data_IF_781675122862
#
_entry.id   IF_781675122862
#
_cell.length_a   1.000
_cell.length_b   1.000
_cell.length_c   1.000
_cell.angle_alpha   90.00
_cell.angle_beta   90.00
_cell.angle_gamma   90.00
#
_symmetry.space_group_name_H-M   'P 1'
#
loop_
_entity.id
_entity.type
_entity.pdbx_description
1 polymer ?
#
# COMPACT_ATOMS: atom_id res chain seq x y z
N UNK A 1 32.36 3.61 55.72
CA UNK A 1 30.69 3.92 55.49
C UNK A 1 30.78 4.86 54.13
N UNK A 2 31.97 5.33 53.07
CA UNK A 2 31.89 5.56 51.69
C UNK A 2 31.55 4.29 50.55
N UNK A 3 31.72 3.30 51.03
CA UNK A 3 31.38 1.79 49.95
C UNK A 3 30.14 1.26 49.77
N UNK A 4 29.00 1.63 50.77
CA UNK A 4 28.17 0.95 50.77
C UNK A 4 27.05 1.37 50.15
N UNK A 5 27.15 2.91 50.39
CA UNK A 5 26.89 4.22 49.46
C UNK A 5 26.95 4.21 48.02
N UNK A 6 28.10 3.76 47.71
CA UNK A 6 28.32 3.88 46.22
C UNK A 6 27.97 2.74 45.37
N UNK A 7 27.40 1.31 46.17
CA UNK A 7 26.78 0.25 45.72
C UNK A 7 25.55 -0.01 45.53
N UNK A 8 24.44 1.03 46.27
CA UNK A 8 23.36 1.37 46.23
C UNK A 8 23.07 2.49 45.12
N UNK A 9 23.92 3.08 44.87
CA UNK A 9 23.75 4.56 44.23
C UNK A 9 23.82 3.84 42.44
N UNK A 10 24.96 2.55 42.33
CA UNK A 10 24.75 2.07 40.92
C UNK A 10 23.71 0.90 41.00
N UNK A 11 23.25 0.39 41.92
CA UNK A 11 22.14 -0.95 41.53
C UNK A 11 20.61 0.05 41.36
N UNK A 12 20.59 1.15 41.65
CA UNK A 12 19.41 1.84 41.17
C UNK A 12 19.48 2.66 40.01
N UNK A 13 20.54 3.26 40.21
CA UNK A 13 20.91 3.91 38.26
C UNK A 13 20.86 2.55 37.26
N UNK A 14 21.51 1.18 37.51
CA UNK A 14 21.42 0.47 36.51
C UNK A 14 19.63 0.11 36.63
N UNK A 15 19.19 0.19 37.95
CA UNK A 15 17.39 -0.29 37.65
C UNK A 15 16.49 0.65 36.99
N UNK A 16 17.14 2.35 37.69
CA UNK A 16 16.32 3.25 36.36
C UNK A 16 16.49 3.24 34.66
N UNK A 17 17.85 2.63 34.22
CA UNK A 17 18.17 2.56 33.26
C UNK A 17 17.56 1.52 32.47
N UNK A 18 17.30 0.04 33.46
CA UNK A 18 16.37 -0.95 32.74
C UNK A 18 15.46 -0.29 32.32
N UNK A 19 14.41 0.83 33.37
CA UNK A 19 12.82 0.93 33.38
C UNK A 19 12.67 2.22 32.33
N UNK A 20 13.48 2.70 31.96
CA UNK A 20 13.69 4.30 31.06
C UNK A 20 13.84 4.30 29.40
N UNK A 21 14.20 2.64 29.04
CA UNK A 21 14.31 2.07 27.87
C UNK A 21 13.17 1.56 27.83
N UNK A 22 12.35 0.65 28.07
CA UNK A 22 10.59 1.11 28.16
C UNK A 22 9.73 2.02 27.60
N UNK A 23 9.96 2.99 28.55
CA UNK A 23 9.11 4.52 28.45
C UNK A 23 9.87 5.20 26.95
N UNK A 24 10.96 4.93 26.26
CA UNK A 24 11.53 5.63 25.14
C UNK A 24 10.89 4.97 23.82
N UNK A 25 10.95 3.74 23.80
CA UNK A 25 10.55 2.40 22.92
C UNK A 25 9.04 2.90 22.64
N UNK A 26 8.42 3.09 23.91
CA UNK A 26 6.84 3.35 23.95
C UNK A 26 6.46 4.52 22.76
N UNK A 27 7.29 5.78 23.59
CA UNK A 27 7.33 6.86 22.89
C UNK A 27 7.94 7.58 21.58
N UNK A 28 9.11 6.35 21.07
CA UNK A 28 8.79 6.31 19.47
C UNK A 28 8.25 5.38 18.85
N UNK A 29 7.21 4.42 19.23
CA UNK A 29 6.23 4.08 19.28
C UNK A 29 4.56 4.78 18.36
N UNK A 30 4.77 6.04 19.68
CA UNK A 30 3.61 6.41 19.39
C UNK A 30 3.76 7.39 18.32
N UNK A 31 5.16 7.90 18.16
CA UNK A 31 5.77 8.99 16.93
C UNK A 31 5.39 8.31 15.53
N UNK A 32 5.57 7.34 15.68
CA UNK A 32 5.48 6.64 14.31
C UNK A 32 3.85 5.77 13.62
N UNK A 33 3.07 5.87 14.45
CA UNK A 33 1.74 5.82 14.23
C UNK A 33 0.84 7.14 14.12
N UNK A 34 1.45 8.23 14.14
CA UNK A 34 1.14 9.25 13.77
C UNK A 34 1.11 9.61 12.44
N UNK A 35 2.05 9.19 11.29
CA UNK A 35 2.11 9.34 9.65
C UNK A 35 0.95 8.30 9.14
N UNK A 36 -0.25 8.39 9.17
CA UNK A 36 -1.22 7.77 8.85
C UNK A 36 -1.96 9.15 7.95
N UNK A 37 -0.65 9.49 6.67
CA UNK A 37 -1.26 10.08 5.74
C UNK A 37 -2.65 9.74 5.33
N UNK A 38 -3.56 10.89 5.92
CA UNK A 38 -5.37 10.36 5.84
C UNK A 38 -5.25 10.08 3.88
N UNK A 39 -5.63 9.23 3.34
CA UNK A 39 -5.88 9.22 1.89
C UNK A 39 -7.44 9.95 1.71
N UNK A 40 -7.04 10.59 1.38
CA UNK A 40 -7.94 11.56 0.67
C UNK A 40 -9.03 11.29 -0.66
N UNK A 41 -10.34 11.11 -0.67
CA UNK A 41 -11.03 10.88 -1.62
C UNK A 41 -11.39 12.79 -2.33
N UNK A 42 -12.11 12.13 -3.31
CA UNK A 42 -12.57 13.05 -4.32
C UNK A 42 -12.68 14.53 -3.20
N UNK A 43 -12.08 16.07 -4.07
CA UNK A 43 -12.07 17.30 -3.15
C UNK A 43 -12.23 17.11 -1.89
N UNK A 44 -11.25 15.68 -0.87
CA UNK A 44 -10.70 16.26 -0.18
C UNK A 44 -8.96 16.89 -0.28
N UNK A 45 -8.44 17.23 1.04
CA UNK A 45 -6.96 17.81 1.27
C UNK A 45 -6.11 17.12 0.65
N UNK A 46 -4.70 17.94 0.12
CA UNK A 46 -4.01 16.95 0.08
C UNK A 46 -3.22 17.78 -0.51
N UNK A 47 -1.73 17.54 -0.70
CA UNK A 47 -0.21 18.08 -0.65
C UNK A 47 1.15 17.21 -1.49
N UNK A 48 0.47 15.97 -1.30
CA UNK A 48 1.48 15.56 -2.63
C UNK A 48 0.41 13.89 -3.06
N UNK A 49 0.89 13.46 -4.54
CA UNK A 49 0.30 13.04 -5.22
C UNK A 49 -0.41 11.24 -4.31
N UNK A 50 0.70 10.91 -3.57
CA UNK A 50 0.36 10.14 -2.64
C UNK A 50 -0.80 10.41 -1.50
N UNK A 51 -1.14 11.60 -1.65
CA UNK A 51 -2.51 11.78 -0.25
C UNK A 51 -3.56 11.63 -0.54
N UNK A 52 -3.84 11.44 -2.05
CA UNK A 52 -4.78 10.79 -2.76
C UNK A 52 -5.45 9.34 -3.13
N UNK A 53 -6.76 8.98 -2.60
CA UNK A 53 -6.99 7.39 -2.87
C UNK A 53 -6.88 7.05 -4.71
N UNK A 54 -6.44 5.76 -4.77
CA UNK A 54 -6.39 4.84 -6.03
C UNK A 54 -5.67 5.91 -6.85
N UNK A 55 -6.68 6.26 -8.35
CA UNK A 55 -5.83 6.95 -9.01
C UNK A 55 -5.84 8.50 -9.15
N UNK A 56 -6.40 9.23 -7.85
CA UNK A 56 -7.16 10.10 -7.87
C UNK A 56 -5.49 10.73 -7.81
N UNK A 57 -5.12 12.80 -7.99
CA UNK A 57 -4.25 13.48 -8.22
C UNK A 57 -4.36 14.34 -7.61
N UNK A 58 -3.51 14.95 -7.16
CA UNK A 58 -3.71 16.58 -6.28
C UNK A 58 -3.30 17.70 -6.87
N UNK A 59 -4.44 18.28 -7.39
CA UNK A 59 -4.81 18.99 -8.28
C UNK A 59 -4.97 20.68 -6.95
N UNK A 60 -4.51 21.73 -7.00
CA UNK A 60 -4.47 22.63 -6.37
C UNK A 60 -4.97 22.46 -4.98
N UNK A 61 -4.05 21.39 -4.02
CA UNK A 61 -4.79 21.05 -2.75
C UNK A 61 -5.73 20.18 -2.60
N UNK A 62 -6.08 19.62 -3.77
CA UNK A 62 -7.69 18.90 -4.02
C UNK A 62 -7.22 17.47 -4.63
N UNK A 63 -7.65 16.26 -3.90
CA UNK A 63 -8.21 15.11 -5.12
C UNK A 63 -8.94 15.61 -6.04
N UNK A 64 -8.29 14.96 -6.86
CA UNK A 64 -9.15 15.18 -8.06
C UNK A 64 -9.03 14.11 -9.00
N UNK A 65 -9.55 14.52 -10.52
CA UNK A 65 -9.60 13.10 -11.44
C UNK A 65 -8.03 13.91 -12.56
N UNK A 66 -7.12 12.75 -13.14
CA UNK A 66 -6.25 13.13 -13.75
C UNK A 66 -6.74 13.35 -15.52
N UNK A 67 -6.52 14.53 -15.61
CA UNK A 67 -7.26 15.44 -17.06
C UNK A 67 -6.67 14.86 -18.14
N UNK A 68 -5.44 14.02 -18.05
CA UNK A 68 -4.60 13.47 -19.54
C UNK A 68 -4.99 12.32 -19.58
N UNK A 69 -5.12 11.62 -18.27
CA UNK A 69 -6.15 10.26 -18.70
C UNK A 69 -7.30 9.90 -18.92
N UNK A 70 -8.12 11.52 -18.28
CA UNK A 70 -9.42 11.40 -18.60
C UNK A 70 -10.64 10.26 -17.77
N UNK A 71 -10.20 10.06 -16.17
CA UNK A 71 -10.74 9.55 -15.14
C UNK A 71 -11.83 10.71 -14.86
N UNK A 72 -13.01 9.81 -14.64
CA UNK A 72 -14.24 10.05 -14.10
C UNK A 72 -15.27 10.14 -12.70
N UNK A 73 -13.97 9.57 -11.67
CA UNK A 73 -14.28 9.35 -11.13
C UNK A 73 -14.88 10.63 -9.96
N UNK A 74 -14.43 12.00 -9.49
CA UNK A 74 -15.00 12.67 -9.53
C UNK A 74 -16.16 13.50 -9.64
N UNK A 75 -16.35 13.26 -10.73
CA UNK A 75 -17.92 13.44 -11.72
C UNK A 75 -18.80 12.45 -10.93
N UNK A 76 -18.65 11.21 -11.13
CA UNK A 76 -19.75 10.43 -10.60
C UNK A 76 -19.58 10.85 -9.14
N UNK A 77 -21.41 11.00 -8.53
CA UNK A 77 -21.42 10.70 -7.30
C UNK A 77 -20.89 9.37 -6.70
N UNK A 78 -20.03 9.28 -5.50
CA UNK A 78 -19.67 8.34 -4.74
C UNK A 78 -20.77 7.34 -4.59
N UNK A 79 -20.13 6.01 -5.17
CA UNK A 79 -21.14 4.90 -5.09
C UNK A 79 -19.87 4.31 -4.19
N UNK A 80 -20.29 4.71 -2.93
CA UNK A 80 -20.10 3.40 -1.47
C UNK A 80 -19.46 2.04 -2.69
N UNK A 81 -18.29 1.74 -1.97
CA UNK A 81 -17.54 0.28 -2.28
C UNK A 81 -18.91 -0.44 -2.60
N UNK A 82 -19.10 -0.80 -3.97
CA UNK A 82 -20.25 -1.30 -4.44
C UNK A 82 -20.00 -2.95 -3.50
N UNK A 83 -20.93 -2.93 -2.44
CA UNK A 83 -20.95 -4.20 -1.74
C UNK A 83 -21.35 -5.47 -2.77
N UNK A 84 -20.66 -6.15 -2.70
CA UNK A 84 -20.83 -7.75 -3.96
C UNK A 84 -22.34 -7.33 -4.34
N UNK A 85 -22.23 -7.27 -5.36
CA UNK A 85 -24.07 -6.97 -6.04
C UNK A 85 -23.99 -8.66 -6.29
N UNK A 86 -25.01 -9.17 -5.46
CA UNK A 86 -24.89 -10.36 -5.68
C UNK A 86 -24.85 -11.41 -7.40
N UNK A 87 -24.60 -10.59 -7.94
CA UNK A 87 -23.97 -11.06 -9.21
C UNK A 87 -22.38 -11.26 -9.50
N UNK A 88 -21.86 -12.25 -8.43
CA UNK A 88 -20.44 -12.74 -8.74
C UNK A 88 -19.12 -12.61 -9.62
N UNK A 89 -19.84 -12.27 -10.44
CA UNK A 89 -19.42 -11.72 -11.85
C UNK A 89 -18.55 -10.39 -11.77
N UNK A 90 -17.00 -10.02 -11.80
CA UNK A 90 -16.20 -8.94 -11.80
C UNK A 90 -16.59 -8.45 -13.31
N UNK A 91 -16.91 -7.45 -13.92
CA UNK A 91 -17.29 -6.57 -15.40
C UNK A 91 -16.32 -5.28 -15.07
N UNK A 92 -16.53 -4.46 -16.16
CA UNK A 92 -15.45 -3.28 -16.37
C UNK A 92 -16.27 -2.04 -16.13
N UNK A 93 -15.78 -1.26 -15.66
CA UNK A 93 -16.12 -0.14 -15.15
C UNK A 93 -16.04 1.28 -15.62
N UNK A 94 -15.05 0.56 -16.93
CA UNK A 94 -15.00 1.88 -17.92
C UNK A 94 -14.15 1.67 -19.21
N UNK A 95 -13.49 2.16 -19.53
CA UNK A 95 -12.78 2.18 -20.99
C UNK A 95 -11.98 3.35 -21.05
N UNK A 96 -10.77 3.59 -21.74
CA UNK A 96 -9.33 4.18 -21.64
C UNK A 96 -9.14 4.20 -23.25
N UNK A 97 -8.61 4.97 -24.06
CA UNK A 97 -8.03 5.05 -25.36
C UNK A 97 -6.93 5.17 -25.06
N UNK A 98 -5.95 4.71 -25.47
CA UNK A 98 -4.51 4.50 -25.37
C UNK A 98 -3.75 4.18 -26.58
N UNK A 99 -4.40 4.57 -28.03
CA UNK A 99 -3.95 3.77 -29.27
C UNK A 99 -5.00 2.04 -29.31
N UNK A 100 -5.83 2.86 -28.48
CA UNK A 100 -6.71 1.13 -28.34
C UNK A 100 -7.63 1.52 -27.14
N UNK A 101 -9.12 1.31 -27.05
CA UNK A 101 -9.98 0.72 -25.94
C UNK A 101 -9.88 -0.46 -25.30
N UNK A 102 -9.46 -0.19 -23.80
CA UNK A 102 -8.79 -0.56 -23.07
C UNK A 102 -9.79 -0.46 -21.45
N UNK A 103 -10.19 -1.82 -21.30
CA UNK A 103 -11.26 -1.87 -20.50
C UNK A 103 -10.71 -1.70 -19.05
N UNK A 104 -11.46 -0.72 -18.00
CA UNK A 104 -10.97 -0.30 -16.43
C UNK A 104 -11.60 -1.34 -15.55
N UNK A 105 -11.16 -1.97 -14.72
CA UNK A 105 -11.63 -2.68 -13.62
C UNK A 105 -11.38 -2.18 -12.12
N UNK A 106 -12.23 -1.91 -11.67
CA UNK A 106 -11.95 -1.87 -9.93
C UNK A 106 -12.22 -3.04 -9.27
N UNK A 107 -12.75 -4.04 -9.79
CA UNK A 107 -13.18 -5.65 -9.24
C UNK A 107 -11.58 -6.69 -9.56
N UNK A 108 -11.33 -7.60 -9.26
CA UNK A 108 -11.08 -8.82 -9.92
C UNK A 108 -11.66 -9.97 -9.37
N UNK A 109 -11.26 -11.33 -10.34
CA UNK A 109 -12.23 -12.49 -9.78
C UNK A 109 -12.08 -12.85 -8.36
N UNK A 110 -12.79 -13.58 -7.86
CA UNK A 110 -12.46 -13.88 -6.60
C UNK A 110 -11.67 -14.31 -6.06
N UNK A 111 -10.83 -14.67 -4.69
CA UNK A 111 -9.91 -15.38 -4.36
C UNK A 111 -10.23 -16.34 -4.10
N UNK A 112 -9.55 -17.45 -4.57
CA UNK A 112 -9.55 -18.81 -3.77
C UNK A 112 -8.03 -19.42 -3.11
N UNK A 113 -7.94 -20.72 -2.52
CA UNK A 113 -6.66 -21.00 -2.11
C UNK A 113 -5.81 -21.58 -3.28
N UNK A 114 -6.76 -21.33 -4.77
CA UNK A 114 -5.35 -21.46 -5.92
C UNK A 114 -6.26 -20.78 -7.01
N UNK A 115 -5.69 -19.57 -6.41
CA UNK A 115 -6.55 -18.19 -7.54
C UNK A 115 -5.82 -18.45 -9.21
N UNK A 116 -6.35 -18.32 -10.38
CA UNK A 116 -5.78 -18.31 -11.61
C UNK A 116 -5.69 -16.64 -11.97
N UNK A 117 -4.37 -16.52 -12.22
CA UNK A 117 -3.86 -15.40 -12.55
C UNK A 117 -2.92 -15.15 -13.98
N UNK A 118 -2.67 -14.01 -14.36
CA UNK A 118 -1.61 -13.80 -15.66
C UNK A 118 -0.62 -13.16 -14.66
N UNK A 119 0.44 -13.54 -15.01
CA UNK A 119 1.75 -13.04 -14.16
C UNK A 119 2.96 -12.00 -15.71
N UNK A 120 3.08 -11.10 -15.21
CA UNK A 120 3.52 -10.20 -16.13
C UNK A 120 4.73 -9.47 -15.46
N UNK A 121 5.97 -9.27 -16.10
CA UNK A 121 7.01 -8.75 -15.25
C UNK A 121 6.80 -7.06 -15.69
N UNK A 122 7.44 -6.77 -14.47
CA UNK A 122 7.52 -4.94 -13.76
C UNK A 122 8.86 -4.21 -13.31
N UNK A 123 9.34 -3.79 -13.94
CA UNK A 123 10.63 -3.11 -13.25
C UNK A 123 9.99 -2.10 -11.97
N UNK A 124 10.46 -2.54 -10.46
CA UNK A 124 9.67 -1.56 -9.50
C UNK A 124 11.41 -0.77 -8.79
N UNK A 125 12.23 -0.62 -9.63
CA UNK A 125 13.34 -0.10 -9.39
C UNK A 125 13.02 1.05 -9.66
N UNK A 126 14.37 2.93 -9.39
CA UNK A 126 13.90 3.91 -9.82
C UNK A 126 14.84 4.27 -10.75
N UNK A 127 13.43 5.01 -11.53
CA UNK A 127 13.84 5.46 -13.07
C UNK A 127 13.53 4.18 -13.94
N UNK A 128 12.88 2.96 -13.07
CA UNK A 128 12.38 1.93 -13.89
C UNK A 128 10.87 2.25 -14.64
N UNK A 129 10.40 1.46 -15.67
CA UNK A 129 9.33 1.13 -15.93
C UNK A 129 7.71 1.28 -15.17
N UNK A 130 8.03 1.12 -13.98
CA UNK A 130 6.69 1.11 -12.89
C UNK A 130 6.77 2.54 -12.44
N UNK A 131 7.43 3.90 -12.81
CA UNK A 131 6.77 5.14 -12.73
C UNK A 131 7.17 5.50 -11.06
N UNK A 132 6.05 5.47 -10.23
CA UNK A 132 6.82 6.11 -8.64
C UNK A 132 7.26 4.67 -8.57
N UNK A 133 7.00 5.56 -6.61
CA UNK A 133 7.42 4.36 -5.43
C UNK A 133 5.99 3.39 -5.33
N UNK A 134 6.16 2.61 -4.64
CA UNK A 134 5.12 1.21 -4.68
C UNK A 134 4.15 1.53 -3.74
N UNK A 135 2.69 1.53 -3.55
CA UNK A 135 1.85 1.81 -2.99
C UNK A 135 1.88 1.70 -1.45
N UNK A 136 2.30 0.06 -1.09
CA UNK A 136 2.38 -0.47 0.13
C UNK A 136 2.93 0.66 1.04
N UNK A 137 4.51 0.71 0.93
CA UNK A 137 5.17 1.37 1.61
C UNK A 137 5.74 2.63 0.84
N UNK A 138 5.65 3.17 -0.32
CA UNK A 138 6.33 4.07 -1.07
C UNK A 138 7.74 4.15 -1.21
N UNK A 139 8.51 3.11 -1.51
CA UNK A 139 9.62 2.70 -2.07
C UNK A 139 9.71 2.36 -3.62
N UNK A 140 10.55 2.42 -3.83
CA UNK A 140 11.49 1.65 -4.56
C UNK A 140 11.87 0.29 -4.30
N UNK A 141 11.85 -1.09 -5.14
CA UNK A 141 12.45 -2.25 -4.88
C UNK A 141 13.63 -2.58 -5.76
N UNK A 142 14.52 -3.12 -5.43
CA UNK A 142 15.65 -3.83 -6.27
C UNK A 142 14.90 -5.04 -7.31
N UNK A 143 15.39 -4.98 -8.63
CA UNK A 143 14.77 -6.41 -8.90
C UNK A 143 14.76 -7.61 -8.57
N UNK A 144 16.14 -7.84 -7.66
CA UNK A 144 16.45 -8.98 -7.58
C UNK A 144 15.37 -9.58 -6.11
N UNK A 145 14.37 -8.32 -5.70
CA UNK A 145 13.44 -8.58 -4.62
C UNK A 145 12.42 -9.19 -4.93
N UNK A 146 11.96 -10.36 -4.40
CA UNK A 146 10.59 -10.92 -5.15
C UNK A 146 9.63 -10.36 -4.15
N UNK A 147 9.03 -9.34 -5.37
CA UNK A 147 8.14 -8.93 -5.00
C UNK A 147 7.12 -8.24 -6.39
N UNK A 148 5.27 -8.05 -5.78
CA UNK A 148 4.92 -8.19 -6.72
C UNK A 148 3.27 -7.20 -6.80
N UNK A 149 3.12 -6.31 -7.41
CA UNK A 149 1.88 -5.18 -7.83
C UNK A 149 0.71 -6.23 -7.82
N UNK A 150 -0.32 -6.32 -7.76
CA UNK A 150 -1.65 -7.02 -7.57
C UNK A 150 -2.56 -6.04 -8.49
N UNK A 151 -3.43 -6.43 -8.98
CA UNK A 151 -4.69 -5.96 -10.09
C UNK A 151 -5.85 -5.13 -8.68
N UNK A 152 -6.32 -4.00 -9.24
CA UNK A 152 -7.04 -3.07 -8.44
C UNK A 152 -8.07 -3.83 -7.35
N UNK A 153 -8.80 -5.20 -7.65
CA UNK A 153 -9.60 -5.58 -6.50
C UNK A 153 -8.83 -6.64 -5.93
N UNK A 154 -7.70 -7.39 -6.43
CA UNK A 154 -7.04 -7.97 -5.35
C UNK A 154 -5.96 -7.20 -4.49
N UNK A 155 -5.48 -6.22 -4.76
CA UNK A 155 -4.62 -5.19 -4.29
C UNK A 155 -5.78 -4.75 -3.16
N UNK A 156 -7.16 -4.62 -3.21
CA UNK A 156 -8.32 -4.23 -1.95
C UNK A 156 -7.89 -3.35 -0.75
N UNK A 157 -7.51 -2.10 -1.82
CA UNK A 157 -7.41 -1.00 -0.73
C UNK A 157 -6.04 -1.01 -0.13
N UNK A 158 -5.13 -1.74 -0.28
CA UNK A 158 -3.14 -2.48 0.67
C UNK A 158 -3.75 -3.01 1.94
N UNK A 159 -4.85 -4.31 1.64
CA UNK A 159 -5.27 -4.68 2.52
C UNK A 159 -4.26 -5.98 2.69
N UNK A 160 -3.93 -6.09 1.35
CA UNK A 160 -2.51 -7.30 0.80
C UNK A 160 -0.96 -6.70 1.24
N UNK A 161 -1.00 -5.18 1.58
CA UNK A 161 0.38 -4.94 1.54
C UNK A 161 1.51 -5.61 2.58
N UNK A 162 2.94 -5.95 1.89
CA UNK A 162 3.53 -6.63 2.78
C UNK A 162 3.35 -8.25 3.19
N UNK A 163 2.32 -8.73 2.69
CA UNK A 163 1.95 -10.04 2.99
C UNK A 163 2.88 -11.04 1.68
N UNK A 164 2.70 -12.10 2.06
CA UNK A 164 3.64 -12.99 1.07
C UNK A 164 2.53 -13.64 0.73
N UNK A 165 2.81 -14.24 -1.22
CA UNK A 165 1.82 -14.76 -1.71
C UNK A 165 2.10 -16.08 -2.36
N UNK A 166 1.81 -17.11 -2.45
CA UNK A 166 2.75 -18.07 -3.10
C UNK A 166 2.55 -18.41 -4.71
N UNK A 167 3.24 -18.43 -5.64
CA UNK A 167 2.67 -18.32 -6.77
C UNK A 167 3.41 -19.70 -7.26
N UNK A 168 2.51 -20.04 -8.30
CA UNK A 168 2.64 -21.04 -8.84
C UNK A 168 2.66 -20.98 -10.41
N UNK A 169 3.66 -21.55 -11.06
CA UNK A 169 3.38 -21.78 -12.47
C UNK A 169 3.06 -23.29 -12.89
N UNK A 170 2.48 -23.09 -14.26
CA UNK A 170 2.25 -24.50 -15.33
C UNK A 170 3.39 -25.20 -15.31
N UNK A 171 4.77 -25.30 -15.11
CA UNK A 171 5.62 -26.11 -14.84
C UNK A 171 6.36 -26.49 -13.51
N UNK A 172 4.80 -26.52 -12.54
CA UNK A 172 4.95 -26.82 -11.02
C UNK A 172 6.27 -25.65 -10.55
N UNK A 173 6.89 -25.13 -10.61
CA UNK A 173 7.88 -24.12 -9.65
C UNK A 173 6.70 -23.55 -9.27
N UNK A 174 7.17 -22.77 -8.05
CA UNK A 174 6.58 -22.26 -7.06
C UNK A 174 7.72 -21.45 -6.58
N UNK A 175 7.38 -20.08 -6.28
CA UNK A 175 7.79 -18.71 -5.57
C UNK A 175 7.33 -18.04 -4.42
N UNK A 176 7.61 -17.70 -3.61
CA UNK A 176 7.02 -16.82 -2.09
C UNK A 176 7.54 -15.25 -3.08
N UNK A 177 6.42 -14.42 -2.82
CA UNK A 177 6.96 -13.03 -3.05
C UNK A 177 5.88 -11.85 -2.21
N UNK A 178 6.59 -10.91 -1.88
CA UNK A 178 5.56 -9.79 -1.15
C UNK A 178 5.04 -8.87 -1.79
N UNK A 179 4.10 -8.26 -1.23
CA UNK A 179 3.20 -7.59 -2.25
C UNK A 179 3.71 -6.06 -1.64
N UNK A 180 4.17 -5.55 -2.73
CA UNK A 180 4.52 -3.79 -2.73
C UNK A 180 3.84 -2.93 -3.23
#
# INVERSE_FOLDING_TARGET
THQHFLTHITLIITKIATMSNLAFLSLIFTIFISTSNAISQCNGPCKTWDDCDGQLICINGKCNDDPNVGTKICKSNPPSVPSPTPTNTCRPSGTLNCNGVHPIYRCSPPVTSSTPAQLTLNDFSEGGDGGGPSSCDGKYHNNNERVVALSTGWFAGRSRCGKMILIRANNGKTVTAKVV
#
